data_IF_599386022720
#
_entry.id   IF_599386022720
#
_cell.length_a   1.000
_cell.length_b   1.000
_cell.length_c   1.000
_cell.angle_alpha   90.00
_cell.angle_beta   90.00
_cell.angle_gamma   90.00
#
_symmetry.space_group_name_H-M   'P 1'
#
loop_
_entity.id
_entity.type
_entity.pdbx_description
1 polymer ?
#
# COMPACT_ATOMS: atom_id res chain seq x y z
N UNK A 1 5.20 -23.23 23.23
CA UNK A 1 4.54 -22.75 23.65
C UNK A 1 2.97 -22.49 23.34
N UNK A 2 2.08 -23.07 24.51
CA UNK A 2 1.00 -23.77 24.99
C UNK A 2 -0.39 -23.50 23.49
N UNK A 3 -0.51 -24.67 22.56
CA UNK A 3 -1.41 -24.85 21.64
C UNK A 3 -3.19 -24.56 22.11
N UNK A 4 -3.01 -23.87 23.06
CA UNK A 4 -4.38 -23.34 23.85
C UNK A 4 -4.38 -21.90 23.20
N UNK A 5 -3.44 -20.95 23.00
CA UNK A 5 -3.40 -19.47 22.46
C UNK A 5 -4.12 -19.67 20.78
N UNK A 6 -3.88 -20.57 20.12
CA UNK A 6 -4.14 -20.36 18.95
C UNK A 6 -5.72 -20.98 18.69
N UNK A 7 -6.20 -21.70 19.49
CA UNK A 7 -7.37 -22.22 19.26
C UNK A 7 -8.49 -20.86 18.79
N UNK A 8 -8.06 -19.88 19.31
CA UNK A 8 -9.33 -18.61 19.27
C UNK A 8 -9.51 -18.20 17.71
N UNK A 9 -8.22 -18.97 17.18
CA UNK A 9 -8.12 -18.36 15.59
C UNK A 9 -9.70 -19.25 14.76
N UNK A 10 -10.24 -20.50 15.80
CA UNK A 10 -10.62 -21.59 14.78
C UNK A 10 -11.82 -21.43 15.50
N UNK A 11 -13.14 -22.01 14.98
CA UNK A 11 -14.46 -22.13 15.62
C UNK A 11 -14.67 -23.56 16.05
N UNK A 12 -13.82 -24.56 16.02
CA UNK A 12 -13.78 -25.56 16.37
C UNK A 12 -12.51 -26.54 17.43
N UNK A 13 -12.24 -27.37 17.95
CA UNK A 13 -11.45 -28.14 18.60
C UNK A 13 -10.78 -29.05 17.23
N UNK A 14 -11.74 -29.63 16.79
CA UNK A 14 -11.51 -30.53 15.84
C UNK A 14 -10.53 -29.90 13.91
N UNK A 15 -10.89 -28.40 14.24
CA UNK A 15 -10.54 -27.64 13.09
C UNK A 15 -8.94 -27.62 13.34
N UNK A 16 -7.83 -27.91 14.83
CA UNK A 16 -6.89 -27.96 14.91
C UNK A 16 -5.77 -29.19 15.30
N UNK A 17 -7.13 -29.77 14.64
CA UNK A 17 -6.73 -31.82 15.35
C UNK A 17 -5.07 -31.72 14.38
N UNK A 18 -4.76 -31.44 13.53
CA UNK A 18 -3.89 -31.52 12.03
C UNK A 18 -2.90 -30.42 12.49
N UNK A 19 -2.68 -30.08 13.73
CA UNK A 19 -1.72 -28.72 13.81
C UNK A 19 -0.73 -29.23 13.71
N UNK A 20 0.42 -28.99 13.02
CA UNK A 20 1.89 -29.68 12.83
C UNK A 20 2.77 -28.12 13.63
N UNK A 21 3.67 -28.62 14.11
CA UNK A 21 4.92 -27.30 14.44
C UNK A 21 6.22 -27.79 14.03
N UNK A 22 6.92 -26.76 13.24
CA UNK A 22 7.97 -26.84 12.88
C UNK A 22 9.08 -25.82 13.05
N UNK A 23 10.07 -25.94 13.21
CA UNK A 23 11.08 -25.11 13.82
C UNK A 23 12.37 -25.00 12.98
N UNK A 24 12.14 -23.90 12.10
CA UNK A 24 13.03 -23.32 10.95
C UNK A 24 13.93 -22.27 11.64
N UNK A 25 15.12 -22.14 10.38
CA UNK A 25 16.01 -21.18 10.31
C UNK A 25 15.62 -19.72 10.42
N UNK A 26 16.15 -18.67 11.07
CA UNK A 26 15.36 -17.53 11.23
C UNK A 26 14.53 -16.79 10.00
N UNK A 27 13.45 -16.42 9.90
CA UNK A 27 12.92 -16.08 8.73
C UNK A 27 13.22 -14.42 8.11
N UNK A 28 14.13 -13.79 9.21
CA UNK A 28 14.64 -12.31 8.33
C UNK A 28 15.93 -12.79 7.88
N UNK A 29 16.92 -13.62 8.85
CA UNK A 29 18.44 -14.14 8.30
C UNK A 29 18.52 -15.42 8.82
N UNK A 30 18.93 -16.56 7.30
CA UNK A 30 18.72 -17.60 7.62
C UNK A 30 19.95 -17.91 8.26
N UNK A 31 20.91 -17.64 8.45
CA UNK A 31 22.59 -16.85 8.39
C UNK A 31 22.88 -17.03 10.18
N UNK A 32 21.74 -16.32 11.13
CA UNK A 32 21.45 -16.16 12.23
C UNK A 32 20.93 -17.74 13.42
N UNK A 33 21.79 -17.98 13.63
CA UNK A 33 21.92 -19.25 14.38
C UNK A 33 21.75 -18.97 15.46
N UNK A 34 21.27 -17.77 16.84
CA UNK A 34 20.89 -17.45 17.12
C UNK A 34 19.24 -17.38 17.67
N UNK A 35 18.62 -17.17 16.40
CA UNK A 35 17.10 -16.87 16.16
C UNK A 35 16.97 -18.08 15.71
N UNK A 36 15.51 -18.58 15.62
CA UNK A 36 14.76 -19.76 15.10
C UNK A 36 13.33 -19.22 14.94
N UNK A 37 12.89 -19.77 14.49
CA UNK A 37 11.37 -19.47 13.35
C UNK A 37 10.42 -20.77 13.53
N UNK A 38 9.57 -20.46 14.68
CA UNK A 38 8.08 -21.22 14.90
C UNK A 38 7.66 -21.23 13.78
N UNK A 39 6.93 -22.50 12.82
CA UNK A 39 6.32 -22.18 12.00
C UNK A 39 5.12 -23.35 12.12
N UNK A 40 3.74 -22.93 12.64
CA UNK A 40 2.70 -23.47 12.76
C UNK A 40 1.79 -23.56 11.89
N UNK A 41 1.69 -25.41 11.20
CA UNK A 41 0.66 -25.20 9.74
C UNK A 41 -0.57 -26.26 10.25
N UNK A 42 -1.79 -25.78 9.78
CA UNK A 42 -2.81 -26.40 9.53
C UNK A 42 -3.68 -26.72 8.24
N UNK A 43 -4.56 -27.47 8.17
CA UNK A 43 -5.36 -27.94 7.19
C UNK A 43 -6.40 -27.95 7.76
N UNK A 44 -7.18 -26.98 7.27
CA UNK A 44 -9.10 -26.83 7.59
C UNK A 44 -9.12 -25.77 6.40
N UNK A 45 -11.03 -26.28 6.38
CA UNK A 45 -11.63 -25.06 5.72
C UNK A 45 -11.26 -23.96 6.51
N UNK A 46 -12.16 -22.84 5.50
CA UNK A 46 -12.37 -21.49 5.39
C UNK A 46 -13.70 -21.27 6.35
N UNK A 47 -14.46 -22.26 6.50
CA UNK A 47 -15.88 -22.20 7.17
C UNK A 47 -15.47 -22.49 8.50
N UNK A 48 -14.20 -22.87 9.49
CA UNK A 48 -13.96 -23.33 10.88
C UNK A 48 -12.93 -22.58 10.64
N UNK A 49 -12.68 -21.54 9.92
CA UNK A 49 -12.05 -20.28 10.73
C UNK A 49 -12.65 -19.39 11.22
N UNK A 50 -12.34 -18.85 12.46
CA UNK A 50 -12.78 -17.19 13.09
C UNK A 50 -12.40 -16.10 11.94
N UNK A 51 -12.82 -16.14 10.86
CA UNK A 51 -12.32 -14.98 9.83
C UNK A 51 -12.03 -13.94 10.38
N UNK A 52 -13.72 -12.50 10.85
CA UNK A 52 -13.79 -11.73 11.72
C UNK A 52 -12.56 -11.47 12.73
N UNK A 53 -12.68 -12.66 13.42
CA UNK A 53 -11.46 -12.64 14.67
C UNK A 53 -9.81 -12.58 14.19
N UNK A 54 -10.20 -13.44 13.33
CA UNK A 54 -8.36 -13.40 12.40
C UNK A 54 -8.06 -11.89 12.28
N UNK A 55 -8.72 -11.25 11.29
CA UNK A 55 -8.87 -10.11 10.13
C UNK A 55 -8.74 -9.22 11.21
N UNK A 56 -9.53 -8.68 12.35
CA UNK A 56 -8.97 -7.67 13.61
C UNK A 56 -7.83 -7.86 14.38
N UNK A 57 -7.71 -9.56 14.50
CA UNK A 57 -6.32 -9.82 15.42
C UNK A 57 -5.45 -9.39 14.24
N UNK A 58 -5.20 -9.49 13.31
CA UNK A 58 -3.91 -8.87 12.38
C UNK A 58 -4.20 -7.58 11.93
N UNK A 59 -4.67 -6.60 11.78
CA UNK A 59 -4.85 -5.29 11.58
C UNK A 59 -5.25 -4.78 13.03
N UNK A 60 -5.02 -5.28 14.13
CA UNK A 60 -4.28 -4.96 15.50
C UNK A 60 -3.12 -5.01 16.02
N UNK A 61 -2.39 -5.73 15.00
CA UNK A 61 -0.94 -6.14 14.98
C UNK A 61 0.28 -5.21 15.82
N UNK A 62 0.06 -4.11 15.42
CA UNK A 62 0.82 -3.10 15.67
C UNK A 62 0.49 -1.61 16.55
N UNK A 63 -0.90 -2.52 17.27
CA UNK A 63 -1.58 -2.05 17.81
C UNK A 63 -1.89 -2.58 19.35
N UNK A 64 -1.70 -1.85 20.16
CA UNK A 64 -1.96 -2.22 21.66
C UNK A 64 -3.98 -2.67 21.93
N UNK A 65 -3.92 -2.85 20.69
CA UNK A 65 -5.71 -3.68 21.15
C UNK A 65 -6.03 -5.11 20.97
N UNK A 66 -6.83 -6.06 21.30
CA UNK A 66 -7.25 -6.86 21.25
C UNK A 66 -8.40 -7.63 20.81
N UNK A 67 -8.43 -8.19 19.79
CA UNK A 67 -7.45 -9.55 19.79
C UNK A 67 -6.67 -9.26 19.01
N UNK A 68 -5.30 -9.64 19.10
CA UNK A 68 -3.80 -8.99 18.38
C UNK A 68 -3.34 -11.06 18.09
N UNK A 69 -2.45 -10.85 17.01
CA UNK A 69 -1.71 -12.15 16.23
C UNK A 69 -0.08 -11.60 16.83
N UNK A 70 0.68 -12.56 17.32
CA UNK A 70 1.98 -12.54 17.42
C UNK A 70 2.63 -13.18 16.29
N UNK A 71 3.22 -12.62 15.71
CA UNK A 71 4.26 -13.07 14.40
C UNK A 71 3.12 -13.18 12.63
N UNK A 72 3.15 -13.52 11.70
CA UNK A 72 2.61 -13.67 10.68
C UNK A 72 1.72 -14.65 10.87
N UNK A 73 0.72 -14.36 9.87
CA UNK A 73 0.23 -15.62 9.40
C UNK A 73 -0.55 -15.37 7.99
N UNK A 74 -0.22 -16.83 7.56
CA UNK A 74 0.06 -16.97 5.93
C UNK A 74 -1.68 -17.41 5.44
N UNK A 75 -2.31 -17.60 5.00
CA UNK A 75 -3.76 -18.32 4.09
C UNK A 75 -3.70 -18.63 2.86
N UNK A 76 -2.55 -19.79 2.95
CA UNK A 76 -3.07 -20.64 1.21
C UNK A 76 -4.13 -21.20 1.10
N UNK A 77 -4.80 -20.78 -0.19
CA UNK A 77 -5.60 -21.65 -0.78
C UNK A 77 -5.15 -22.45 -1.56
N UNK A 78 -5.18 -24.26 -1.06
CA UNK A 78 -4.62 -25.08 -1.94
C UNK A 78 -5.36 -25.22 -3.11
N UNK A 79 -6.26 -25.30 -3.23
CA UNK A 79 -7.34 -25.35 -4.26
C UNK A 79 -6.94 -24.65 -5.56
N UNK A 80 -7.10 -23.31 -5.61
CA UNK A 80 -6.67 -22.08 -6.02
C UNK A 80 -5.33 -21.45 -6.42
N UNK A 81 -4.72 -22.37 -5.30
CA UNK A 81 -3.15 -22.16 -5.33
C UNK A 81 -2.54 -20.58 -5.05
N UNK A 82 -3.63 -20.03 -4.33
CA UNK A 82 -3.93 -17.97 -3.91
C UNK A 82 -3.16 -17.83 -2.47
N UNK A 83 -1.99 -17.62 -2.04
CA UNK A 83 -1.51 -17.19 -0.84
C UNK A 83 -2.13 -15.83 -0.63
N UNK A 84 -2.57 -15.90 0.47
CA UNK A 84 -3.00 -14.38 0.96
C UNK A 84 -2.17 -14.10 2.66
N UNK A 85 -1.92 -12.71 2.89
CA UNK A 85 -1.23 -12.37 4.22
C UNK A 85 -1.37 -10.48 4.48
N UNK A 86 -2.03 -10.72 5.24
CA UNK A 86 -2.31 -9.45 5.76
C UNK A 86 -1.22 -9.43 6.89
N UNK A 87 -0.07 -8.38 6.31
CA UNK A 87 0.75 -7.56 7.37
C UNK A 87 0.83 -7.03 8.59
N UNK A 88 -0.38 -5.90 8.53
CA UNK A 88 -0.78 -5.19 9.70
C UNK A 88 -2.00 -4.68 8.87
N UNK A 89 -2.69 -3.44 9.62
CA UNK A 89 -3.28 -2.77 9.30
C UNK A 89 -3.49 -1.53 7.97
N UNK A 90 -2.34 -1.64 7.49
CA UNK A 90 -2.22 -0.92 6.27
C UNK A 90 -1.98 -1.23 4.75
N UNK A 91 -2.13 -3.08 5.05
CA UNK A 91 -2.47 -3.46 3.35
C UNK A 91 -2.43 -5.05 4.12
N UNK A 92 -2.44 -5.87 2.65
CA UNK A 92 -1.93 -7.48 2.66
C UNK A 92 -1.11 -7.36 1.37
N UNK A 93 -1.18 -8.77 1.05
CA UNK A 93 -0.38 -9.42 -0.33
C UNK A 93 -1.40 -10.45 -0.95
N UNK A 94 -1.80 -10.12 -2.23
CA UNK A 94 -2.32 -11.55 -2.61
C UNK A 94 -1.61 -11.98 -3.25
N UNK A 95 -0.98 -13.31 -3.39
CA UNK A 95 0.04 -14.02 -4.17
C UNK A 95 -0.62 -15.38 -4.78
N UNK A 96 -0.11 -15.44 -6.43
CA UNK A 96 -0.34 -16.98 -6.81
C UNK A 96 0.63 -16.92 -7.61
N UNK A 97 1.32 -18.26 -8.14
CA UNK A 97 2.07 -18.56 -9.30
C UNK A 97 1.92 -18.87 -10.92
N UNK A 98 0.29 -18.38 -10.77
CA UNK A 98 -0.05 -17.76 -11.82
C UNK A 98 -0.98 -16.51 -11.79
N UNK A 99 -0.58 -15.54 -12.96
CA UNK A 99 -1.58 -14.24 -13.06
C UNK A 99 -2.67 -14.72 -13.45
N UNK A 100 -2.91 -15.45 -14.27
CA UNK A 100 -4.35 -15.88 -14.18
C UNK A 100 -5.58 -16.37 -13.34
N UNK A 101 -4.82 -16.56 -12.22
CA UNK A 101 -5.76 -16.98 -10.86
C UNK A 101 -5.77 -16.07 -10.33
N UNK A 102 -5.19 -14.92 -10.26
CA UNK A 102 -5.68 -13.67 -10.01
C UNK A 102 -6.74 -12.80 -10.41
N UNK A 103 -6.65 -13.15 -11.92
CA UNK A 103 -7.38 -11.63 -12.82
C UNK A 103 -8.83 -11.59 -12.00
N UNK A 104 -9.66 -12.99 -11.61
CA UNK A 104 -11.05 -12.99 -10.99
C UNK A 104 -10.95 -11.96 -9.57
N UNK A 105 -9.41 -11.98 -9.22
CA UNK A 105 -9.87 -10.93 -7.56
C UNK A 105 -9.52 -9.76 -8.05
N UNK A 106 -8.52 -9.55 -8.90
CA UNK A 106 -7.99 -8.25 -9.80
C UNK A 106 -9.52 -7.62 -9.85
N UNK A 107 -10.15 -7.95 -11.26
CA UNK A 107 -11.65 -7.30 -11.34
C UNK A 107 -12.23 -6.83 -10.74
N UNK A 108 -12.39 -7.90 -9.48
CA UNK A 108 -13.63 -7.80 -8.44
C UNK A 108 -13.15 -6.60 -7.37
N UNK A 109 -11.69 -6.30 -6.82
CA UNK A 109 -11.05 -5.73 -6.11
C UNK A 109 -10.21 -4.54 -6.09
N UNK A 110 -9.67 -4.73 -7.78
CA UNK A 110 -9.22 -3.63 -8.21
C UNK A 110 -9.42 -1.73 -7.71
N UNK A 111 -10.26 -1.78 -7.57
CA UNK A 111 -10.59 -0.30 -6.47
C UNK A 111 -10.50 -0.21 -5.07
N UNK A 112 -10.00 -1.06 -4.58
CA UNK A 112 -9.15 -1.13 -3.28
C UNK A 112 -7.83 -1.13 -3.26
N UNK A 113 -7.27 -0.72 -4.80
CA UNK A 113 -5.29 -1.04 -5.00
C UNK A 113 -5.33 0.45 -4.46
N UNK A 114 -4.68 0.76 -3.78
CA UNK A 114 -3.88 2.25 -3.87
C UNK A 114 -3.36 2.45 -4.99
N UNK A 115 -3.60 3.93 -5.79
CA UNK A 115 -3.22 4.49 -7.17
C UNK A 115 -1.91 3.71 -7.80
N UNK A 116 -0.99 4.55 -6.50
CA UNK A 116 0.81 4.17 -6.37
C UNK A 116 0.94 2.50 -7.00
N UNK A 117 0.46 1.84 -6.01
CA UNK A 117 0.44 0.48 -6.49
C UNK A 117 -0.35 -0.22 -7.52
N UNK A 118 -1.44 0.59 -8.19
CA UNK A 118 -2.32 0.21 -9.01
C UNK A 118 -1.78 0.24 -10.61
N UNK A 119 -0.53 1.59 -10.54
CA UNK A 119 -0.10 1.91 -11.97
C UNK A 119 0.71 0.75 -12.16
N UNK A 120 1.59 -0.15 -11.36
CA UNK A 120 2.56 -1.44 -11.46
C UNK A 120 1.61 -2.45 -11.63
N UNK A 121 0.35 -2.47 -11.00
CA UNK A 121 -0.89 -3.82 -11.08
C UNK A 121 -1.30 -3.91 -12.24
N UNK A 122 -1.94 -2.94 -12.56
CA UNK A 122 -2.57 -2.21 -13.67
C UNK A 122 -1.92 -2.93 -15.20
N UNK A 123 -0.45 -2.35 -15.34
CA UNK A 123 0.35 -3.04 -16.34
C UNK A 123 0.99 -4.03 -16.49
N UNK A 124 0.77 -5.25 -15.19
CA UNK A 124 0.88 -6.33 -15.46
C UNK A 124 0.10 -7.13 -15.98
N UNK A 125 -1.64 -6.24 -15.95
CA UNK A 125 -2.66 -7.58 -16.54
C UNK A 125 -3.13 -6.23 -17.47
N UNK A 126 -2.72 -5.48 -18.14
CA UNK A 126 -2.95 -4.39 -19.45
C UNK A 126 -4.05 -3.74 -19.41
N UNK A 127 -4.44 -3.75 -17.99
CA UNK A 127 -6.07 -3.01 -17.92
C UNK A 127 -5.87 -1.56 -16.49
N UNK A 128 -6.95 -0.87 -16.86
CA UNK A 128 -6.88 0.45 -16.05
C UNK A 128 -6.45 1.27 -16.07
N UNK A 129 -5.21 1.33 -15.52
CA UNK A 129 -4.14 2.75 -15.84
C UNK A 129 -3.07 2.81 -16.47
N UNK A 130 -3.11 1.87 -17.34
CA UNK A 130 -2.70 1.59 -18.71
C UNK A 130 -2.34 3.15 -19.55
N UNK A 131 -1.13 3.69 -19.83
CA UNK A 131 -1.30 4.49 -20.86
C UNK A 131 -1.45 6.19 -19.67
N UNK A 132 -1.40 5.73 -18.34
CA UNK A 132 -1.57 7.52 -17.93
C UNK A 132 0.05 6.94 -16.83
N UNK A 133 0.79 5.92 -16.94
CA UNK A 133 2.40 5.97 -16.52
C UNK A 133 3.13 6.76 -17.14
N UNK A 134 4.08 7.68 -16.40
CA UNK A 134 5.36 8.27 -17.22
C UNK A 134 5.76 7.21 -18.11
N UNK A 135 6.30 7.56 -19.20
CA UNK A 135 7.66 7.05 -19.93
C UNK A 135 8.75 6.47 -18.89
N UNK A 136 9.85 6.21 -19.44
CA UNK A 136 11.26 6.03 -19.01
C UNK A 136 12.16 7.49 -18.94
N UNK A 137 11.40 8.17 -20.00
CA UNK A 137 11.98 10.06 -20.16
C UNK A 137 11.27 10.76 -19.05
N UNK A 138 10.16 10.67 -18.59
CA UNK A 138 8.96 11.28 -17.76
C UNK A 138 9.91 11.49 -16.24
N UNK A 139 9.86 9.85 -16.16
CA UNK A 139 10.66 9.42 -14.78
C UNK A 139 11.23 10.08 -14.35
N UNK A 140 13.00 9.70 -15.53
CA UNK A 140 14.34 10.43 -15.27
C UNK A 140 14.22 11.64 -14.78
N UNK A 141 13.52 12.16 -15.70
CA UNK A 141 13.16 13.86 -15.52
C UNK A 141 12.82 13.84 -14.13
N UNK A 142 11.69 13.65 -13.68
CA UNK A 142 10.95 13.90 -12.34
C UNK A 142 11.82 13.30 -11.41
N UNK A 143 12.62 12.54 -11.56
CA UNK A 143 13.06 11.69 -10.16
C UNK A 143 14.60 13.03 -9.99
N UNK A 144 15.41 13.17 -11.74
CA UNK A 144 16.40 14.36 -11.53
C UNK A 144 16.15 15.75 -10.80
N UNK A 145 14.99 16.19 -11.46
CA UNK A 145 14.51 17.42 -10.37
C UNK A 145 14.08 17.17 -8.76
N UNK A 146 13.30 16.08 -8.49
CA UNK A 146 13.03 16.03 -7.70
C UNK A 146 14.88 15.63 -6.74
N UNK A 147 15.76 15.28 -7.07
CA UNK A 147 16.86 15.65 -6.41
C UNK A 147 17.92 16.70 -6.26
N UNK A 148 17.48 17.62 -7.68
CA UNK A 148 18.01 18.85 -7.36
C UNK A 148 17.67 19.61 -6.72
N UNK A 149 15.71 19.46 -6.38
CA UNK A 149 15.09 20.15 -5.65
C UNK A 149 15.04 19.69 -3.68
N UNK A 150 15.32 18.79 -3.87
CA UNK A 150 15.79 18.11 -2.30
C UNK A 150 17.54 18.82 -1.89
N UNK A 151 18.25 18.40 -2.67
CA UNK A 151 19.67 19.72 -2.59
C UNK A 151 19.41 21.30 -2.36
N UNK A 152 18.39 21.45 -3.34
CA UNK A 152 18.63 23.26 -2.75
C UNK A 152 17.21 23.57 -1.38
N UNK A 153 16.58 22.25 -0.83
CA UNK A 153 16.13 22.41 0.31
C UNK A 153 16.82 22.48 1.29
N UNK A 154 18.64 22.06 1.36
CA UNK A 154 19.35 21.75 2.79
C UNK A 154 18.81 20.93 3.75
N UNK A 155 18.16 20.20 3.31
CA UNK A 155 17.34 19.14 4.48
C UNK A 155 18.17 17.77 4.15
N UNK A 156 18.55 17.31 5.92
CA UNK A 156 19.41 16.17 5.65
C UNK A 156 18.19 15.03 5.91
N UNK A 157 18.61 13.88 4.75
CA UNK A 157 17.23 12.56 5.02
C UNK A 157 17.38 11.87 5.83
N UNK A 158 18.05 12.15 6.25
CA UNK A 158 19.19 10.79 7.56
C UNK A 158 18.57 11.47 8.67
N UNK A 159 17.93 12.14 8.66
CA UNK A 159 17.85 13.12 9.89
C UNK A 159 15.99 13.30 9.97
N UNK A 160 15.42 14.28 11.05
CA UNK A 160 14.19 14.39 10.82
C UNK A 160 13.82 15.59 9.77
N UNK A 161 13.22 14.68 8.79
CA UNK A 161 12.82 15.57 7.51
C UNK A 161 11.63 15.65 7.10
N UNK A 162 10.97 15.69 7.66
CA UNK A 162 9.24 15.82 8.03
C UNK A 162 8.53 17.52 7.95
N UNK A 163 8.13 17.85 6.68
CA UNK A 163 8.39 19.17 6.54
C UNK A 163 6.62 19.05 5.81
N UNK A 164 5.66 20.09 6.00
CA UNK A 164 4.75 20.44 4.65
C UNK A 164 4.73 20.19 3.03
N UNK A 165 4.71 19.35 2.57
CA UNK A 165 4.89 19.10 0.80
C UNK A 165 3.35 19.49 0.59
N UNK A 166 3.74 20.60 -0.34
CA UNK A 166 2.43 21.15 -1.74
C UNK A 166 2.85 20.58 -2.50
N UNK A 167 2.02 20.23 -3.30
CA UNK A 167 2.03 20.09 -4.78
C UNK A 167 1.03 21.06 -5.25
N UNK A 168 1.14 21.61 -6.83
CA UNK A 168 0.81 22.06 -7.44
C UNK A 168 0.09 21.64 -8.44
N UNK A 169 -1.64 21.59 -9.06
CA UNK A 169 -1.57 20.47 -10.14
C UNK A 169 -2.78 21.48 -10.50
N UNK A 170 -2.95 21.62 -12.16
CA UNK A 170 -3.84 22.36 -12.96
C UNK A 170 -4.39 21.32 -12.85
N UNK A 171 -5.81 21.73 -13.47
CA UNK A 171 -6.85 20.66 -13.68
C UNK A 171 -8.08 20.83 -14.51
N UNK A 172 -8.46 20.19 -15.72
CA UNK A 172 -9.77 20.84 -16.74
C UNK A 172 -11.20 20.99 -15.51
N UNK A 173 -12.16 22.05 -15.67
CA UNK A 173 -12.96 22.37 -14.86
C UNK A 173 -13.98 21.13 -14.97
N UNK A 174 -14.41 20.58 -16.09
CA UNK A 174 -14.99 19.63 -16.34
C UNK A 174 -14.46 18.50 -16.15
N UNK A 175 -13.20 18.07 -15.32
CA UNK A 175 -12.95 16.98 -14.48
C UNK A 175 -12.34 16.67 -12.95
N UNK A 176 -13.06 18.04 -12.30
CA UNK A 176 -12.76 18.67 -11.04
C UNK A 176 -13.52 17.84 -10.10
N UNK A 177 -14.59 17.51 -10.29
CA UNK A 177 -14.96 16.53 -9.62
C UNK A 177 -14.91 15.02 -8.89
N UNK A 178 -14.73 14.31 -10.38
CA UNK A 178 -14.02 12.95 -9.99
C UNK A 178 -12.25 12.93 -10.10
N UNK A 179 -11.74 13.83 -9.63
CA UNK A 179 -10.77 14.03 -9.56
C UNK A 179 -10.33 14.64 -8.00
N UNK A 180 -10.84 15.48 -7.00
CA UNK A 180 -11.62 15.82 -5.88
C UNK A 180 -11.88 14.58 -4.90
N UNK A 181 -12.79 13.34 -5.50
CA UNK A 181 -13.44 12.52 -4.84
C UNK A 181 -12.13 11.85 -5.02
N UNK A 182 -11.06 11.27 -6.15
CA UNK A 182 -10.23 9.98 -5.66
C UNK A 182 -9.10 10.56 -4.98
N UNK A 183 -8.60 11.91 -5.22
CA UNK A 183 -7.63 12.56 -4.18
C UNK A 183 -7.66 12.62 -2.76
N UNK A 184 -9.34 13.07 -2.55
CA UNK A 184 -9.11 12.70 -1.16
C UNK A 184 -9.26 11.35 -0.10
N UNK A 185 -9.17 10.28 -1.25
CA UNK A 185 -8.71 9.10 -0.86
C UNK A 185 -7.45 8.43 -0.29
N UNK A 186 -6.61 9.89 -0.64
CA UNK A 186 -4.96 9.50 -0.67
C UNK A 186 -4.48 10.01 0.81
N UNK A 187 -5.22 10.57 1.55
CA UNK A 187 -4.76 11.23 2.45
C UNK A 187 -3.91 12.66 2.53
N UNK A 188 -4.01 12.92 0.63
CA UNK A 188 -3.84 14.50 0.88
C UNK A 188 -5.13 15.07 1.77
N UNK A 189 -4.21 16.43 1.63
CA UNK A 189 -5.35 17.78 2.47
C UNK A 189 -5.35 18.73 0.57
N UNK A 190 -6.72 18.48 0.01
CA UNK A 190 -6.75 19.32 -1.34
C UNK A 190 -7.40 20.52 -1.11
N UNK A 191 -6.67 21.89 -1.88
CA UNK A 191 -7.11 23.32 -0.96
C UNK A 191 -7.56 23.55 -3.02
N UNK A 192 -8.38 24.49 -3.19
CA UNK A 192 -8.42 25.05 -4.27
C UNK A 192 -8.07 25.86 -4.57
N UNK A 193 -7.17 26.88 -5.47
CA UNK A 193 -6.52 28.52 -5.22
C UNK A 193 -7.55 29.11 -6.11
N UNK A 194 -7.58 28.92 -7.19
CA UNK A 194 -8.06 29.81 -8.08
C UNK A 194 -8.58 29.00 -9.39
N UNK A 195 -9.73 29.81 -10.12
CA UNK A 195 -10.16 28.91 -11.44
C UNK A 195 -10.61 30.02 -12.50
N UNK A 196 -9.42 29.49 -13.64
CA UNK A 196 -8.93 30.64 -14.75
C UNK A 196 -9.60 29.65 -15.54
N UNK A 197 -10.73 30.28 -16.54
CA UNK A 197 -11.89 29.94 -17.26
C UNK A 197 -12.37 28.61 -17.53
N UNK A 198 -11.55 27.66 -17.97
CA UNK A 198 -11.94 26.36 -18.07
C UNK A 198 -10.56 25.09 -17.16
N UNK A 199 -9.91 25.67 -16.74
CA UNK A 199 -8.74 25.46 -15.54
C UNK A 199 -8.52 25.33 -13.86
N UNK A 200 -8.73 24.29 -13.04
CA UNK A 200 -8.57 24.75 -11.34
C UNK A 200 -7.04 24.13 -11.04
N UNK A 201 -6.59 25.35 -10.19
CA UNK A 201 -5.29 25.35 -9.86
C UNK A 201 -6.02 24.42 -8.44
N UNK A 202 -5.32 23.34 -8.12
CA UNK A 202 -5.33 22.86 -6.66
C UNK A 202 -4.23 22.79 -6.20
N UNK A 203 -3.76 22.82 -5.26
CA UNK A 203 -2.99 22.71 -3.90
C UNK A 203 -3.07 21.25 -3.42
N UNK A 204 -2.08 20.19 -2.98
CA UNK A 204 -2.45 19.20 -2.45
C UNK A 204 -1.27 19.38 -1.38
N UNK A 205 -1.47 18.99 -0.07
CA UNK A 205 -1.02 19.04 0.56
C UNK A 205 -0.82 17.74 1.81
N UNK A 206 0.69 17.43 1.99
CA UNK A 206 0.61 16.17 2.70
C UNK A 206 2.11 16.51 3.85
N UNK A 207 1.56 16.37 5.33
CA UNK A 207 2.87 16.57 5.97
C UNK A 207 3.58 15.02 6.26
N UNK A 208 4.68 14.94 5.97
CA UNK A 208 5.19 13.35 5.38
C UNK A 208 6.71 13.97 5.80
N UNK A 209 7.70 12.85 5.53
CA UNK A 209 9.19 12.63 5.30
C UNK A 209 9.61 12.98 3.99
N UNK A 210 10.72 14.00 4.03
CA UNK A 210 10.95 14.74 2.42
C UNK A 210 11.52 13.58 1.73
N UNK A 211 11.74 12.31 2.28
CA UNK A 211 12.51 11.24 1.81
C UNK A 211 11.82 10.30 0.91
N UNK A 212 10.42 10.27 1.03
CA UNK A 212 9.22 9.88 0.62
C UNK A 212 8.61 10.85 -0.82
N UNK A 213 9.37 11.71 -1.24
CA UNK A 213 8.94 12.72 -2.04
C UNK A 213 8.66 12.08 -3.89
N UNK A 214 9.16 11.00 -4.08
CA UNK A 214 9.64 10.10 -5.27
C UNK A 214 8.02 9.68 -5.27
N UNK A 215 7.55 9.08 -4.46
CA UNK A 215 6.09 8.06 -4.91
C UNK A 215 5.39 9.19 -4.79
N UNK A 216 5.32 10.22 -3.86
CA UNK A 216 3.86 11.70 -3.68
C UNK A 216 3.77 12.16 -5.39
N UNK A 217 5.08 12.58 -5.96
CA UNK A 217 5.51 13.09 -7.13
C UNK A 217 4.91 12.30 -8.33
N UNK A 218 5.39 11.20 -8.43
CA UNK A 218 4.58 10.07 -8.91
C UNK A 218 3.19 10.08 -8.87
N UNK A 219 2.72 10.04 -8.23
CA UNK A 219 1.64 9.79 -7.67
C UNK A 219 0.91 11.29 -8.93
N UNK A 220 1.12 12.22 -7.92
CA UNK A 220 0.69 13.48 -8.31
C UNK A 220 0.82 13.82 -10.11
N UNK A 221 1.75 13.40 -10.71
CA UNK A 221 1.91 12.93 -12.24
C UNK A 221 0.89 11.79 -13.07
N UNK A 222 0.66 10.97 -12.26
CA UNK A 222 -0.06 9.96 -12.75
C UNK A 222 -1.53 10.91 -12.31
N UNK A 223 -1.80 11.85 -11.82
CA UNK A 223 -3.16 12.16 -11.61
C UNK A 223 -3.36 13.56 -13.05
N UNK A 224 -2.40 14.34 -13.15
CA UNK A 224 -2.14 15.08 -14.16
C UNK A 224 -2.31 14.39 -15.55
N UNK A 225 -1.69 13.24 -15.77
CA UNK A 225 -1.92 12.59 -16.65
C UNK A 225 -3.27 11.92 -16.85
N UNK A 226 -3.96 11.36 -16.28
CA UNK A 226 -5.41 10.60 -15.62
C UNK A 226 -6.36 11.76 -16.49
N UNK A 227 -6.15 12.81 -15.53
CA UNK A 227 -7.29 13.85 -15.65
C UNK A 227 -6.86 14.97 -16.98
N UNK A 228 -5.85 14.66 -17.41
CA UNK A 228 -5.55 15.52 -18.64
C UNK A 228 -4.79 17.14 -17.92
N UNK A 229 -4.57 17.18 -16.77
CA UNK A 229 -3.83 18.25 -16.59
C UNK A 229 -2.60 18.57 -16.50
N UNK A 230 -1.90 19.32 -15.01
CA UNK A 230 -0.36 19.15 -15.58
C UNK A 230 -0.08 19.58 -14.51
N UNK A 231 0.76 18.93 -13.48
CA UNK A 231 1.58 19.05 -12.53
C UNK A 231 2.40 19.76 -12.53
N UNK A 232 2.52 21.06 -11.66
CA UNK A 232 3.18 21.82 -11.84
C UNK A 232 4.29 21.90 -10.67
N UNK A 233 4.70 20.79 -9.76
CA UNK A 233 5.66 20.64 -9.24
C UNK A 233 5.33 20.42 -7.64
N UNK A 234 6.07 20.36 -6.75
CA UNK A 234 6.22 20.28 -5.11
C UNK A 234 7.20 21.58 -4.81
N UNK A 235 6.61 22.25 -3.77
CA UNK A 235 8.02 22.98 -2.54
C UNK A 235 7.38 22.72 -1.20
N UNK A 236 8.28 23.03 -0.32
CA UNK A 236 7.85 22.60 0.52
C UNK A 236 7.47 23.63 1.71
N UNK A 237 6.83 23.76 2.94
CA UNK A 237 7.08 24.82 3.93
C UNK A 237 7.54 23.75 5.30
N UNK A 238 8.57 24.66 6.03
CA UNK A 238 8.86 23.82 7.33
C UNK A 238 7.90 24.85 8.42
N UNK A 239 7.73 23.16 8.71
CA UNK A 239 6.40 22.89 10.25
C UNK A 239 7.49 23.20 10.91
N UNK A 240 7.06 24.64 11.91
CA UNK A 240 7.89 25.52 12.84
C UNK A 240 7.53 24.53 13.98
#
# INVERSE_FOLDING_TARGET
MRTSCKRRYFKSKESIRNLTLETIPYEHDESDIEFLTNEFIVKTTFQDISNSYLITALGNKDFRRKPRVRGNIYLLNVTKQILFHMYDDRGCDVYANNKEALLPLYHKNRKWILDYNRIYIDGLFGEGLVGYSESEDEKRLRQTNNEVKIKETQINLYRVNTCHIIHSLEMPANKSIPFEEETGQTGFSLTMQYKVSNTIIYDLVKTEALALIDYQSELMSLYAKKYRGIYHGWKIERSN
#
